data_IF_869550831554
#
_entry.id   IF_869550831554
#
_cell.length_a   1.000
_cell.length_b   1.000
_cell.length_c   1.000
_cell.angle_alpha   90.00
_cell.angle_beta   90.00
_cell.angle_gamma   90.00
#
_symmetry.space_group_name_H-M   'P 1'
#
loop_
_entity.id
_entity.type
_entity.pdbx_description
1 polymer ?
#
# COMPACT_ATOMS: atom_id res chain seq x y z
N UNK A 1 9.76 -7.36 11.31
CA UNK A 1 8.24 -7.98 11.87
C UNK A 1 8.38 -8.94 10.69
N UNK A 2 8.64 -10.33 11.04
CA UNK A 2 8.54 -11.22 9.76
C UNK A 2 7.57 -11.82 9.76
N UNK A 3 6.81 -12.33 8.34
CA UNK A 3 6.15 -13.18 7.72
C UNK A 3 5.61 -14.11 8.36
N UNK A 4 4.55 -14.87 9.23
CA UNK A 4 3.95 -15.63 9.57
C UNK A 4 4.34 -17.19 8.81
N UNK A 5 4.12 -17.24 7.83
CA UNK A 5 3.81 -18.24 6.59
C UNK A 5 2.75 -18.33 6.64
N UNK A 6 1.67 -17.42 6.71
CA UNK A 6 0.39 -17.80 7.26
C UNK A 6 -0.13 -17.33 6.11
N UNK A 7 -1.43 -18.03 5.92
CA UNK A 7 -2.28 -16.88 4.53
C UNK A 7 -1.70 -16.34 3.18
N UNK A 8 -2.17 -15.32 3.10
CA UNK A 8 -1.60 -14.41 2.06
C UNK A 8 -1.07 -12.79 2.77
N UNK A 9 0.18 -12.68 2.72
CA UNK A 9 0.97 -11.87 3.28
C UNK A 9 1.41 -10.63 2.23
N UNK A 10 1.31 -9.81 2.34
CA UNK A 10 2.05 -8.45 1.61
C UNK A 10 3.33 -8.41 3.09
N UNK A 11 4.54 -8.84 2.82
CA UNK A 11 5.61 -8.12 3.26
C UNK A 11 6.14 -6.90 2.83
N UNK A 12 6.15 -5.78 3.45
CA UNK A 12 6.68 -4.70 2.97
C UNK A 12 7.69 -4.22 4.02
N UNK A 13 8.97 -4.21 3.48
CA UNK A 13 10.30 -4.29 4.12
C UNK A 13 10.88 -2.74 4.08
N UNK A 14 10.78 -1.64 5.12
CA UNK A 14 11.48 -0.04 4.88
C UNK A 14 12.61 -0.37 4.84
N UNK A 15 13.60 0.78 3.97
CA UNK A 15 14.99 0.05 3.48
C UNK A 15 15.33 1.54 4.28
N UNK A 16 14.93 2.48 3.90
CA UNK A 16 15.60 4.09 4.21
C UNK A 16 14.36 5.13 3.83
N UNK A 17 15.24 6.28 4.07
CA UNK A 17 14.75 7.60 3.59
C UNK A 17 15.13 8.09 2.57
N UNK A 18 14.20 8.60 1.22
CA UNK A 18 14.90 9.05 0.28
C UNK A 18 14.45 10.60 0.33
N UNK A 19 15.36 11.64 -0.19
CA UNK A 19 15.28 12.91 0.00
C UNK A 19 15.58 14.02 -1.33
N UNK A 20 14.68 14.39 -1.53
CA UNK A 20 14.62 15.46 -3.05
C UNK A 20 14.52 16.74 -2.61
N UNK A 21 15.32 18.17 -2.34
CA UNK A 21 15.65 19.55 -1.10
C UNK A 21 14.70 19.05 -0.11
N UNK A 22 13.74 19.73 -0.21
CA UNK A 22 12.63 19.80 1.34
C UNK A 22 12.24 18.85 1.08
N UNK A 23 11.75 17.72 0.15
CA UNK A 23 10.92 16.82 -0.28
C UNK A 23 11.64 15.40 0.63
N UNK A 24 11.44 14.47 1.26
CA UNK A 24 11.24 13.10 2.05
C UNK A 24 9.94 12.19 2.01
N UNK A 25 10.59 10.98 1.75
CA UNK A 25 9.76 9.85 1.36
C UNK A 25 10.32 8.66 2.21
N UNK A 26 9.68 7.60 2.71
CA UNK A 26 10.06 6.10 3.01
C UNK A 26 10.26 5.35 2.10
N UNK A 27 11.06 4.57 1.58
CA UNK A 27 11.52 3.51 0.69
C UNK A 27 11.13 2.03 0.92
N UNK A 28 10.83 1.33 0.56
CA UNK A 28 11.02 -0.01 0.90
C UNK A 28 10.52 -1.06 0.10
N UNK A 29 11.20 -1.95 0.25
CA UNK A 29 10.80 -3.75 -1.05
C UNK A 29 9.14 -3.95 -0.47
N UNK A 30 8.58 -4.50 -1.67
CA UNK A 30 7.48 -5.26 -0.89
C UNK A 30 7.49 -6.99 -1.51
N UNK A 31 6.90 -7.49 -1.39
CA UNK A 31 6.52 -9.18 -2.22
C UNK A 31 5.44 -10.13 -0.70
N UNK A 32 4.74 -10.58 -1.94
CA UNK A 32 3.61 -11.15 -1.58
C UNK A 32 4.21 -12.62 -1.13
N UNK A 33 3.55 -13.32 -0.08
CA UNK A 33 3.65 -14.67 0.15
C UNK A 33 2.54 -15.05 0.40
N UNK A 34 2.27 -16.70 -0.12
CA UNK A 34 1.11 -17.56 0.38
C UNK A 34 1.33 -18.69 0.95
N UNK A 35 1.12 -18.87 2.05
CA UNK A 35 1.20 -19.91 2.57
C UNK A 35 3.04 -20.08 2.77
N UNK A 36 3.47 -18.87 3.18
CA UNK A 36 5.27 -18.63 3.36
C UNK A 36 5.66 -18.66 2.34
N UNK A 37 5.43 -19.15 1.32
CA UNK A 37 6.19 -18.93 -0.04
C UNK A 37 6.14 -17.42 -1.04
N UNK A 38 7.08 -17.40 -1.66
CA UNK A 38 6.91 -15.98 -2.71
C UNK A 38 6.15 -16.26 -3.56
N UNK A 39 5.28 -15.46 -3.88
CA UNK A 39 3.85 -16.09 -4.71
C UNK A 39 3.19 -14.44 -4.82
N UNK A 40 3.04 -14.38 -6.50
CA UNK A 40 2.41 -13.31 -6.60
C UNK A 40 3.30 -11.58 -6.70
N UNK A 41 2.48 -10.37 -6.98
CA UNK A 41 3.46 -9.03 -6.85
C UNK A 41 4.46 -8.91 -5.80
N UNK A 42 5.37 -8.33 -6.29
CA UNK A 42 6.32 -8.00 -5.69
C UNK A 42 7.12 -6.67 -6.90
N UNK A 43 7.32 -5.66 -5.94
CA UNK A 43 8.06 -4.52 -6.45
C UNK A 43 9.05 -3.45 -4.96
N UNK A 44 8.36 -2.24 -5.16
CA UNK A 44 8.88 -1.32 -3.67
C UNK A 44 7.64 -0.22 -3.59
N UNK A 45 7.37 -0.09 -2.13
CA UNK A 45 6.22 1.09 -1.98
C UNK A 45 7.37 1.91 -1.05
N UNK A 46 6.26 3.57 -1.17
CA UNK A 46 6.77 4.34 -1.06
C UNK A 46 5.82 4.68 0.20
N UNK A 47 6.19 5.20 1.14
CA UNK A 47 5.44 5.57 2.61
C UNK A 47 5.60 6.87 2.84
N UNK A 48 4.86 7.92 3.34
CA UNK A 48 5.08 9.13 3.74
C UNK A 48 6.06 8.95 5.13
N UNK A 49 6.94 10.04 5.26
CA UNK A 49 7.88 9.90 6.47
C UNK A 49 7.95 9.51 8.14
N UNK A 50 8.71 9.41 8.76
CA UNK A 50 7.91 8.68 9.75
C UNK A 50 8.22 9.67 11.03
N UNK A 51 8.16 9.17 12.40
CA UNK A 51 8.11 7.74 12.96
C UNK A 51 6.94 6.90 12.46
N UNK A 52 7.21 5.42 12.97
CA UNK A 52 5.79 5.05 12.52
C UNK A 52 4.67 5.42 13.69
N UNK A 53 3.50 5.64 13.52
CA UNK A 53 2.98 6.42 15.06
C UNK A 53 0.97 5.84 14.57
N UNK A 54 0.66 5.09 15.12
CA UNK A 54 -1.08 4.87 15.23
C UNK A 54 -1.77 5.32 16.25
N UNK A 55 -0.99 6.52 16.73
CA UNK A 55 -1.94 6.83 18.13
C UNK A 55 -2.36 8.03 17.89
N UNK A 56 -2.59 9.05 16.79
CA UNK A 56 -3.26 9.82 16.36
C UNK A 56 -3.92 10.06 14.64
N UNK A 57 -4.87 10.14 14.51
CA UNK A 57 -5.53 10.64 13.11
C UNK A 57 -4.31 11.80 12.60
N UNK A 58 -4.36 11.98 11.26
CA UNK A 58 -3.46 12.95 10.41
C UNK A 58 -2.15 13.43 11.19
N UNK A 59 -1.80 13.10 11.54
CA UNK A 59 -0.30 13.37 12.25
C UNK A 59 0.57 13.38 11.16
N UNK A 60 0.77 12.89 9.82
CA UNK A 60 1.68 13.33 9.14
C UNK A 60 2.14 11.99 9.12
N UNK A 61 2.28 11.50 9.55
CA UNK A 61 3.25 10.11 9.69
C UNK A 61 2.71 8.94 9.13
N UNK A 62 3.75 7.57 8.85
CA UNK A 62 3.28 6.37 8.46
C UNK A 62 2.40 5.57 9.88
N UNK A 63 2.05 4.68 9.28
CA UNK A 63 1.52 3.84 10.61
C UNK A 63 2.91 3.00 10.71
N UNK A 64 2.78 2.53 12.03
CA UNK A 64 3.63 1.34 12.60
C UNK A 64 3.94 0.38 11.91
N UNK A 65 5.31 -0.10 12.43
CA UNK A 65 6.01 -1.22 12.13
C UNK A 65 5.07 -2.94 12.92
N UNK A 66 4.53 -3.67 11.98
CA UNK A 66 3.19 -4.92 12.42
C UNK A 66 2.65 -5.14 11.47
N UNK A 67 1.63 -5.92 12.14
CA UNK A 67 0.62 -6.60 11.24
C UNK A 67 -0.91 -6.06 10.90
N UNK A 68 -1.32 -6.33 9.66
CA UNK A 68 -2.59 -5.47 10.08
C UNK A 68 -3.49 -6.07 8.98
N UNK A 69 -4.62 -6.70 9.29
CA UNK A 69 -5.68 -7.01 8.61
C UNK A 69 -6.01 -6.51 6.93
N UNK A 70 -6.47 -7.20 6.18
CA UNK A 70 -6.94 -6.32 4.79
C UNK A 70 -8.54 -6.88 4.86
N UNK A 71 -9.11 -5.83 4.27
CA UNK A 71 -10.72 -5.70 3.81
C UNK A 71 -10.62 -4.95 2.37
N UNK A 72 -11.83 -5.33 1.60
CA UNK A 72 -12.08 -4.64 0.61
C UNK A 72 -12.43 -3.83 1.00
N UNK A 73 -12.78 -2.35 -0.26
CA UNK A 73 -13.32 -0.83 0.17
C UNK A 73 -14.20 -0.82 -0.90
N UNK A 74 -15.25 0.39 -0.46
CA UNK A 74 -16.17 0.35 -1.65
C UNK A 74 -16.75 2.33 -1.05
N UNK A 75 -15.92 2.82 -1.72
CA UNK A 75 -15.71 4.43 -1.33
C UNK A 75 -15.69 5.10 -2.73
N UNK A 76 -14.86 6.54 -2.80
CA UNK A 76 -13.94 7.15 -3.91
C UNK A 76 -13.08 5.98 -4.28
N UNK A 77 -12.44 5.19 -3.84
CA UNK A 77 -11.58 3.96 -4.08
C UNK A 77 -12.39 2.98 -3.55
N UNK A 78 -11.90 1.53 -4.61
CA UNK A 78 -12.78 0.54 -4.58
C UNK A 78 -11.73 -0.41 -4.77
N UNK A 79 -12.51 -1.85 -4.10
CA UNK A 79 -11.49 -2.98 -4.88
C UNK A 79 -11.84 -3.74 -5.82
N UNK A 80 -13.34 -3.50 -6.08
CA UNK A 80 -13.88 -3.81 -7.63
C UNK A 80 -14.46 -2.90 -8.07
N UNK A 81 -15.16 -2.99 -9.68
CA UNK A 81 -15.08 -2.05 -10.07
C UNK A 81 -14.70 -0.49 -10.34
N UNK A 82 -13.69 -0.45 -10.45
CA UNK A 82 -12.37 0.58 -10.39
C UNK A 82 -12.33 1.30 -12.05
N UNK A 83 -12.60 2.27 -12.13
CA UNK A 83 -11.96 2.88 -13.28
C UNK A 83 -10.74 1.88 -14.12
N UNK A 84 -11.13 1.74 -15.58
CA UNK A 84 -10.44 0.93 -16.12
C UNK A 84 -9.52 2.03 -17.56
N UNK A 85 -10.27 3.53 -17.38
CA UNK A 85 -9.26 4.20 -18.22
C UNK A 85 -7.62 4.59 -17.88
N UNK A 86 -7.05 4.21 -19.30
CA UNK A 86 -5.89 4.24 -19.26
C UNK A 86 -4.88 5.71 -20.14
N UNK A 87 -6.45 6.55 -19.80
CA UNK A 87 -5.98 7.88 -20.62
C UNK A 87 -6.32 9.17 -19.94
N UNK A 88 -7.18 8.84 -19.04
CA UNK A 88 -7.44 9.53 -17.92
C UNK A 88 -6.26 9.18 -16.59
N UNK A 89 -5.70 9.61 -16.48
CA UNK A 89 -4.97 10.01 -14.81
C UNK A 89 -5.97 9.94 -13.70
N UNK A 90 -6.04 9.26 -12.24
CA UNK A 90 -6.77 9.41 -11.28
C UNK A 90 -8.24 9.43 -11.80
N UNK A 91 -8.75 9.02 -12.82
CA UNK A 91 -10.04 8.77 -12.86
C UNK A 91 -11.19 7.70 -11.98
N UNK A 92 -11.69 8.04 -11.17
CA UNK A 92 -12.33 7.66 -10.08
C UNK A 92 -13.60 6.29 -10.72
N UNK A 93 -13.71 5.69 -9.82
CA UNK A 93 -13.69 5.11 -8.80
C UNK A 93 -12.10 4.44 -9.06
N UNK A 94 -11.06 4.95 -7.98
CA UNK A 94 -9.62 4.38 -8.19
C UNK A 94 -9.72 3.43 -7.24
N UNK A 95 -8.21 2.07 -7.53
CA UNK A 95 -8.06 0.98 -7.27
C UNK A 95 -7.95 0.89 -6.03
N UNK A 96 -8.27 0.95 -4.51
CA UNK A 96 -7.40 -0.23 -3.30
C UNK A 96 -7.80 -0.96 -2.83
N UNK A 97 -7.00 -1.11 -1.52
CA UNK A 97 -7.35 -2.17 -0.39
C UNK A 97 -7.52 -1.56 1.04
N UNK A 98 -8.03 -1.68 1.93
CA UNK A 98 -7.87 -0.83 3.22
C UNK A 98 -7.18 -1.88 4.06
N UNK A 99 -6.69 -1.14 4.70
CA UNK A 99 -5.62 -1.58 6.16
C UNK A 99 -6.65 -1.65 7.50
N UNK A 100 -7.18 -2.25 8.35
CA UNK A 100 -7.07 -2.59 9.07
C UNK A 100 -6.48 -2.16 10.53
N UNK A 101 -6.90 -2.53 11.90
CA UNK A 101 -6.23 -2.49 12.83
C UNK A 101 -4.88 -1.83 13.16
N UNK A 102 -4.96 -0.34 12.82
CA UNK A 102 -4.24 0.42 12.55
C UNK A 102 -4.47 1.91 14.04
N UNK A 103 -4.76 1.18 15.15
CA UNK A 103 -5.12 1.92 16.10
C UNK A 103 -6.19 2.93 15.70
N UNK A 104 -5.89 4.27 16.43
CA UNK A 104 -6.56 5.35 16.05
C UNK A 104 -6.63 6.02 14.66
N UNK A 105 -5.76 5.09 13.82
CA UNK A 105 -5.89 5.65 12.48
C UNK A 105 -7.01 4.80 11.33
N UNK A 106 -7.73 5.54 10.59
CA UNK A 106 -8.90 4.90 10.03
C UNK A 106 -8.59 5.50 8.29
N UNK A 107 -9.30 4.36 7.66
CA UNK A 107 -8.95 5.81 6.19
C UNK A 107 -7.60 4.79 5.49
N UNK A 108 -6.95 4.50 6.34
CA UNK A 108 -5.21 3.52 5.78
C UNK A 108 -5.73 2.72 4.09
N UNK A 109 -5.00 2.90 3.21
CA UNK A 109 -5.30 2.59 2.01
C UNK A 109 -3.83 2.01 1.53
N UNK A 110 -3.61 0.64 0.97
CA UNK A 110 -3.13 0.26 -0.46
C UNK A 110 -3.74 0.87 -1.60
N UNK A 111 -3.04 2.21 -2.46
CA UNK A 111 -3.48 2.47 -3.21
C UNK A 111 -2.48 3.16 -4.13
N UNK A 112 -2.60 3.61 -5.35
CA UNK A 112 -1.75 4.04 -6.63
C UNK A 112 -1.72 5.76 -5.63
N UNK A 113 -0.29 6.25 -6.17
CA UNK A 113 0.39 7.81 -5.50
C UNK A 113 -0.96 8.33 -6.56
N UNK A 114 -1.65 9.73 -5.89
CA UNK A 114 -2.98 10.47 -6.46
C UNK A 114 -2.49 12.17 -6.18
N UNK A 115 -3.26 12.78 -6.80
CA UNK A 115 -3.18 14.15 -7.44
C UNK A 115 -2.89 14.38 -8.69
N UNK A 116 -3.50 15.30 -9.38
CA UNK A 116 -3.52 14.98 -11.21
C UNK A 116 -2.47 15.08 -11.49
N UNK A 117 -1.32 14.94 -11.16
CA UNK A 117 -0.17 15.00 -11.95
C UNK A 117 0.15 13.38 -12.01
N UNK A 118 0.48 13.50 -13.40
CA UNK A 118 0.76 11.74 -13.67
C UNK A 118 2.28 11.13 -12.84
N UNK A 119 3.29 11.94 -12.26
CA UNK A 119 4.26 11.85 -11.31
C UNK A 119 4.10 13.19 -10.07
N UNK A 120 4.45 11.52 -9.24
CA UNK A 120 4.42 12.59 -7.63
C UNK A 120 5.06 11.61 -6.84
N UNK A 121 6.32 12.51 -5.94
CA UNK A 121 7.34 12.39 -5.47
C UNK A 121 6.98 11.66 -3.77
N UNK A 122 6.10 12.11 -3.72
CA UNK A 122 5.31 11.83 -1.78
C UNK A 122 4.01 11.21 -1.93
N UNK A 123 4.31 10.18 -0.82
CA UNK A 123 2.62 9.41 -1.13
C UNK A 123 1.93 9.87 0.36
N UNK A 124 0.63 9.37 0.34
CA UNK A 124 -0.15 10.08 0.95
C UNK A 124 -0.06 9.39 2.58
N UNK A 125 -0.52 10.32 3.46
CA UNK A 125 -0.34 10.11 5.00
C UNK A 125 -0.71 8.48 5.87
N UNK A 126 0.05 8.27 5.68
CA UNK A 126 -0.16 6.83 6.51
C UNK A 126 -0.68 5.47 5.74
N UNK A 127 -0.54 5.86 3.94
CA UNK A 127 -1.51 5.32 2.89
C UNK A 127 0.56 4.54 2.60
N UNK A 128 -0.18 3.49 1.93
CA UNK A 128 1.01 2.70 1.43
C UNK A 128 1.07 2.56 -0.41
N UNK A 129 2.40 3.03 -0.96
CA UNK A 129 2.09 3.47 -2.72
C UNK A 129 2.97 2.22 -3.05
N UNK A 130 2.30 1.08 -4.13
CA UNK A 130 3.15 0.34 -4.52
C UNK A 130 3.79 1.05 -6.11
N UNK A 131 5.34 0.99 -6.04
CA UNK A 131 5.73 1.12 -7.31
C UNK A 131 6.87 0.27 -7.66
N UNK A 132 7.47 0.45 -8.92
CA UNK A 132 8.60 0.01 -9.70
C UNK A 132 9.95 0.29 -8.52
N UNK A 133 11.19 0.03 -9.29
CA UNK A 133 12.56 0.29 -8.10
C UNK A 133 12.35 1.88 -8.81
N UNK A 134 12.60 2.99 -7.87
CA UNK A 134 12.78 4.91 -8.11
C UNK A 134 14.03 4.86 -6.76
N UNK A 135 14.82 5.83 -7.40
CA UNK A 135 15.69 6.74 -6.96
C UNK A 135 15.81 7.57 -5.84
N UNK A 136 16.12 8.08 -5.10
CA UNK A 136 15.63 9.43 -4.38
C UNK A 136 15.33 10.89 -4.76
N UNK A 137 15.63 10.91 -6.54
CA UNK A 137 15.14 11.74 -7.30
C UNK A 137 14.07 11.40 -8.13
N UNK A 138 13.75 10.30 -8.09
CA UNK A 138 12.77 9.90 -9.27
C UNK A 138 11.44 10.27 -8.75
N UNK A 139 10.36 11.03 -9.48
CA UNK A 139 8.79 10.99 -9.21
C UNK A 139 8.27 9.14 -9.28
N UNK A 140 7.58 8.50 -8.31
CA UNK A 140 6.29 7.78 -8.64
C UNK A 140 5.63 7.81 -9.95
N UNK A 141 5.83 7.34 -11.15
CA UNK A 141 4.73 6.81 -11.87
C UNK A 141 3.23 6.80 -11.61
N UNK A 142 1.80 6.93 -11.98
CA UNK A 142 0.49 6.59 -11.69
C UNK A 142 0.16 5.39 -12.24
N UNK A 143 1.03 4.95 -13.64
CA UNK A 143 0.13 4.25 -14.28
C UNK A 143 0.78 2.57 -13.88
N UNK A 144 2.42 2.63 -13.31
CA UNK A 144 3.20 1.75 -13.12
C UNK A 144 2.07 1.58 -11.46
N UNK A 145 2.11 2.36 -10.79
CA UNK A 145 1.79 2.28 -9.24
C UNK A 145 0.27 2.08 -9.08
N UNK A 146 -0.50 1.98 -10.29
CA UNK A 146 -1.90 1.63 -10.25
C UNK A 146 -1.89 -0.04 -10.93
N UNK A 147 -1.31 -0.19 -11.56
CA UNK A 147 -1.02 -1.47 -12.28
C UNK A 147 -0.87 -2.44 -11.61
N UNK A 148 0.18 -2.36 -10.00
CA UNK A 148 0.90 -2.76 -8.98
C UNK A 148 -0.24 -3.10 -7.66
N UNK A 149 -1.25 -1.88 -7.85
CA UNK A 149 -2.81 -2.35 -6.64
C UNK A 149 -3.27 -3.25 -7.42
N UNK A 150 -3.43 -2.83 -8.71
CA UNK A 150 -4.40 -4.12 -9.27
C UNK A 150 -4.19 -5.39 -9.38
N UNK A 151 -2.61 -5.63 -9.45
CA UNK A 151 -1.91 -6.90 -9.00
C UNK A 151 -2.33 -7.48 -7.78
N UNK A 152 -2.51 -6.38 -7.03
CA UNK A 152 -2.23 -7.07 -5.64
C UNK A 152 -4.04 -7.48 -5.01
N UNK A 153 -4.39 -6.58 -5.69
CA UNK A 153 -6.44 -6.82 -5.80
C UNK A 153 -6.34 -8.09 -6.06
N UNK A 154 -6.35 -8.18 -7.73
CA UNK A 154 -6.37 -9.73 -8.46
C UNK A 154 -5.50 -10.92 -7.77
N UNK A 155 -4.16 -10.83 -6.81
CA UNK A 155 -3.52 -11.87 -6.44
C UNK A 155 -4.82 -12.05 -4.81
N UNK A 156 -5.26 -11.08 -4.20
CA UNK A 156 -6.15 -11.44 -3.14
C UNK A 156 -7.74 -11.97 -3.50
N UNK A 157 -7.66 -11.09 -4.67
CA UNK A 157 -9.19 -12.16 -5.24
C UNK A 157 -9.12 -13.16 -5.77
N UNK A 158 -8.17 -13.39 -6.53
CA UNK A 158 -7.57 -15.52 -6.27
C UNK A 158 -7.44 -16.30 -4.94
N UNK A 159 -7.00 -15.56 -3.76
CA UNK A 159 -6.73 -16.29 -2.82
C UNK A 159 -7.90 -16.56 -2.46
N UNK A 160 -9.00 -15.59 -1.81
CA UNK A 160 -9.85 -15.46 -1.08
C UNK A 160 -11.42 -14.67 -2.01
N UNK A 161 -11.99 -15.54 -3.20
CA UNK A 161 -12.68 -15.05 -4.21
C UNK A 161 -14.02 -14.55 -3.60
N UNK A 162 -14.56 -14.81 -2.27
CA UNK A 162 -16.16 -14.47 -1.65
C UNK A 162 -16.03 -13.35 -0.66
N UNK A 163 -14.69 -12.81 -0.57
CA UNK A 163 -14.27 -11.49 0.03
C UNK A 163 -14.84 -10.69 -1.08
N UNK A 164 -14.50 -10.19 -2.24
CA UNK A 164 -14.71 -9.84 -3.28
C UNK A 164 -16.19 -10.02 -4.11
N UNK A 165 -16.83 -11.02 -3.96
CA UNK A 165 -18.13 -11.02 -4.35
C UNK A 165 -19.43 -10.28 -4.43
N UNK A 166 -19.45 -9.46 -3.52
CA UNK A 166 -20.13 -8.23 -3.15
C UNK A 166 -19.83 -7.00 -3.24
N UNK A 167 -20.34 -5.69 -3.27
CA UNK A 167 -19.47 -4.30 -3.12
C UNK A 167 -19.83 -3.60 -2.13
N UNK A 168 -19.55 -4.88 -0.82
CA UNK A 168 -19.18 -4.22 0.32
C UNK A 168 -17.97 -4.37 0.74
N UNK A 169 -18.06 -3.58 1.85
CA UNK A 169 -16.42 -3.42 2.87
C UNK A 169 -16.53 -5.18 3.34
N UNK A 170 -15.85 -5.80 2.78
CA UNK A 170 -15.87 -7.48 3.63
C UNK A 170 -14.32 -7.89 3.57
N UNK A 171 -13.57 -7.97 5.33
CA UNK A 171 -12.49 -8.50 5.42
C UNK A 171 -12.24 -9.96 4.49
N UNK A 172 -10.66 -9.67 4.49
CA UNK A 172 -10.25 -10.84 3.68
C UNK A 172 -9.74 -11.64 4.53
N UNK A 173 -10.16 -13.19 4.95
CA UNK A 173 -9.80 -13.78 5.66
C UNK A 173 -8.57 -14.22 5.47
N UNK A 174 -7.61 -14.70 6.50
CA UNK A 174 -6.05 -14.85 6.37
C UNK A 174 -5.69 -13.66 5.19
N UNK A 175 -5.76 -12.97 5.20
CA UNK A 175 -4.61 -11.85 4.53
C UNK A 175 -4.26 -10.70 5.18
N UNK A 176 -2.92 -9.81 5.36
CA UNK A 176 -2.17 -9.29 6.30
C UNK A 176 -1.48 -8.33 5.29
N UNK A 177 -1.18 -7.29 6.16
CA UNK A 177 -0.16 -6.79 5.28
C UNK A 177 0.95 -6.41 6.72
N UNK A 178 2.40 -7.03 6.39
CA UNK A 178 2.98 -7.24 7.84
C UNK A 178 4.24 -6.31 7.10
N UNK A 179 4.15 -4.68 8.12
CA UNK A 179 5.56 -4.12 8.00
C UNK A 179 6.51 -4.09 8.41
N UNK A 180 7.61 -4.55 8.07
CA UNK A 180 9.07 -4.46 9.03
C UNK A 180 10.25 -3.11 8.75
N UNK A 181 10.73 -3.08 9.56
CA UNK A 181 11.65 -1.74 9.82
C UNK A 181 10.74 -0.42 10.57
N UNK A 182 11.79 -0.21 11.20
CA UNK A 182 11.18 2.03 11.37
C UNK A 182 12.67 2.03 10.59
N UNK A 183 12.96 2.74 9.67
CA UNK A 183 13.81 3.35 9.27
C UNK A 183 14.52 4.89 10.06
N UNK A 184 15.33 4.02 11.01
CA UNK A 184 16.08 4.94 12.25
C UNK A 184 16.95 5.60 10.89
N UNK A 185 17.50 7.21 10.97
CA UNK A 185 18.17 7.80 10.60
C UNK A 185 19.20 7.25 10.94
N UNK A 186 19.95 6.55 9.89
CA UNK A 186 21.61 6.37 10.27
C UNK A 186 21.81 7.54 10.11
N UNK A 187 22.86 7.55 10.78
CA UNK A 187 23.42 9.13 11.28
C UNK A 187 24.89 9.38 10.26
#
# INVERSE_FOLDING_TARGET
MPIQGEGWELHVERLGLHRRGALARTYGRYAVHIGGVPSGPAGFMVETVGPGDNSAPDNGRRIEAGRYRLTTHYRTFVSAGYSRSDSVVAEPPMPAIRVLDTGRRTGILIHPVYLPAPKLYVASIGCLNPTRAVTADEDVDFWDSRARVIGLIESLRRFRPAAFADAVPTVIDNAAVVIDGEPMERP
#
